data_IF_511455475081
#
_entry.id   IF_511455475081
#
_cell.length_a   1.000
_cell.length_b   1.000
_cell.length_c   1.000
_cell.angle_alpha   90.00
_cell.angle_beta   90.00
_cell.angle_gamma   90.00
#
_symmetry.space_group_name_H-M   'P 1'
#
loop_
_entity.id
_entity.type
_entity.pdbx_description
1 polymer ?
#
# COMPACT_ATOMS: atom_id res chain seq x y z
N UNK A 1 -15.48 1.00 -14.11
CA UNK A 1 -14.37 2.99 -14.10
C UNK A 1 -14.18 2.89 -15.65
N UNK A 2 -14.01 4.54 -16.39
CA UNK A 2 -13.77 4.47 -17.57
C UNK A 2 -11.83 3.96 -17.59
N UNK A 3 -11.58 3.26 -18.43
CA UNK A 3 -10.11 2.69 -18.71
C UNK A 3 -9.19 4.36 -18.42
N UNK A 4 -9.59 5.29 -19.12
CA UNK A 4 -8.33 6.36 -18.87
C UNK A 4 -8.73 6.88 -17.42
N UNK A 5 -9.48 7.13 -16.67
CA UNK A 5 -9.44 7.01 -15.12
C UNK A 5 -8.76 6.33 -14.35
N UNK A 6 -9.00 4.67 -14.74
CA UNK A 6 -8.12 4.01 -14.24
C UNK A 6 -6.71 3.97 -14.28
N UNK A 7 -6.29 4.34 -15.36
CA UNK A 7 -4.21 4.91 -15.98
C UNK A 7 -3.89 6.29 -15.57
N UNK A 8 -5.26 7.29 -15.50
CA UNK A 8 -4.76 8.58 -14.54
C UNK A 8 -4.92 8.52 -12.75
N UNK A 9 -5.30 6.99 -12.42
CA UNK A 9 -5.14 6.94 -11.07
C UNK A 9 -4.04 6.24 -10.40
N UNK A 10 -3.17 5.47 -11.47
CA UNK A 10 -2.08 4.80 -11.63
C UNK A 10 -0.93 5.15 -11.07
N UNK A 11 -0.95 6.65 -12.58
CA UNK A 11 -0.12 7.67 -12.71
C UNK A 11 0.50 8.65 -11.43
N UNK A 12 -1.25 8.81 -11.19
CA UNK A 12 -0.69 9.64 -9.80
C UNK A 12 -0.41 8.21 -8.66
N UNK A 13 -1.16 7.08 -8.34
CA UNK A 13 -0.14 6.40 -7.52
C UNK A 13 1.42 6.15 -7.78
N UNK A 14 1.84 5.98 -8.82
CA UNK A 14 2.73 6.18 -8.86
C UNK A 14 3.47 7.27 -8.85
N UNK A 15 3.44 8.49 -8.61
CA UNK A 15 3.93 9.80 -8.40
C UNK A 15 4.63 9.61 -6.97
N UNK A 16 3.26 9.21 -6.32
CA UNK A 16 3.00 9.06 -5.03
C UNK A 16 4.13 8.98 -4.23
N UNK A 17 4.02 6.84 -4.59
CA UNK A 17 5.07 6.22 -4.15
C UNK A 17 6.88 6.56 -5.07
N UNK A 18 6.95 7.22 -5.61
CA UNK A 18 8.62 8.28 -6.14
C UNK A 18 8.02 9.28 -4.49
N UNK A 19 7.64 10.42 -4.05
CA UNK A 19 7.46 10.96 -3.37
C UNK A 19 7.84 10.52 -2.17
N UNK A 20 6.90 9.42 -2.07
CA UNK A 20 7.39 8.34 -0.90
C UNK A 20 8.70 8.25 -0.60
N UNK A 21 9.55 7.64 -1.32
CA UNK A 21 10.84 6.93 -1.34
C UNK A 21 12.24 7.98 -1.41
N UNK A 22 11.74 8.95 -2.26
CA UNK A 22 12.42 10.66 -1.90
C UNK A 22 11.89 11.34 -0.17
N UNK A 23 10.91 11.16 0.04
CA UNK A 23 10.80 11.73 1.56
C UNK A 23 11.13 10.52 2.68
N UNK A 24 11.28 9.28 2.67
CA UNK A 24 11.82 8.50 3.35
C UNK A 24 13.30 8.38 3.66
N UNK A 25 14.40 9.33 2.24
CA UNK A 25 15.41 9.55 2.75
C UNK A 25 15.72 10.55 3.59
N UNK A 26 15.02 10.76 3.87
CA UNK A 26 15.48 12.20 4.48
C UNK A 26 14.77 12.35 5.87
N UNK A 27 15.12 12.12 7.33
CA UNK A 27 14.64 12.12 8.45
C UNK A 27 13.22 13.05 8.85
N UNK A 28 13.39 14.53 8.63
CA UNK A 28 12.76 15.54 8.83
C UNK A 28 11.63 15.30 7.72
N UNK A 29 11.35 14.35 6.81
CA UNK A 29 10.81 14.09 5.58
C UNK A 29 10.08 12.64 6.07
N UNK A 30 10.32 12.08 6.46
CA UNK A 30 10.22 10.10 6.60
C UNK A 30 8.65 10.31 6.77
N UNK A 31 7.92 10.56 8.08
CA UNK A 31 6.82 10.61 8.54
C UNK A 31 6.21 11.31 6.97
N UNK A 32 5.81 12.32 6.54
CA UNK A 32 5.36 12.40 5.18
C UNK A 32 5.39 11.67 4.10
N UNK A 33 6.67 11.39 3.70
CA UNK A 33 6.83 10.10 3.22
C UNK A 33 5.68 8.97 3.08
N UNK A 34 6.04 8.44 3.92
CA UNK A 34 5.48 7.34 4.52
C UNK A 34 3.79 7.82 4.53
N UNK A 35 3.17 8.39 4.27
CA UNK A 35 1.93 8.98 4.26
C UNK A 35 1.29 8.95 2.92
N UNK A 36 2.70 9.84 1.52
CA UNK A 36 2.52 9.42 0.86
C UNK A 36 2.57 8.08 0.03
N UNK A 37 3.14 7.19 0.91
CA UNK A 37 2.78 5.91 0.39
C UNK A 37 1.39 5.11 0.67
N UNK A 38 1.36 5.41 1.75
CA UNK A 38 0.04 5.21 2.15
C UNK A 38 -1.32 5.33 1.34
N UNK A 39 -1.19 7.00 0.95
CA UNK A 39 -2.19 7.34 -0.18
C UNK A 39 -2.02 7.04 -1.67
N UNK A 40 -0.79 6.79 -2.06
CA UNK A 40 -0.65 6.09 -2.91
C UNK A 40 -1.17 4.40 -3.52
N UNK A 41 -1.14 3.70 -1.83
CA UNK A 41 -1.67 2.48 -1.97
C UNK A 41 -3.27 2.76 -2.15
N UNK A 42 -3.76 3.23 -1.48
CA UNK A 42 -4.72 2.94 -1.06
C UNK A 42 -5.84 3.78 -2.68
N UNK A 43 -4.89 4.61 -3.36
CA UNK A 43 -5.54 5.22 -4.67
C UNK A 43 -5.49 4.29 -5.58
N UNK A 44 -4.03 3.03 -6.08
CA UNK A 44 -3.92 1.95 -6.55
C UNK A 44 -5.04 1.01 -6.55
N UNK A 45 -5.19 0.66 -4.50
CA UNK A 45 -6.31 -0.31 -4.47
C UNK A 45 -7.76 -0.35 -5.07
N UNK A 46 -8.08 1.03 -4.75
CA UNK A 46 -9.08 1.62 -5.05
C UNK A 46 -8.97 1.72 -6.75
N UNK A 47 -8.49 2.28 -7.31
CA UNK A 47 -9.00 1.97 -8.73
C UNK A 47 -9.03 0.30 -9.19
N UNK A 48 -8.28 -0.26 -8.78
CA UNK A 48 -8.23 -1.72 -8.98
C UNK A 48 -9.51 -2.44 -8.72
N UNK A 49 -10.11 -1.70 -7.47
CA UNK A 49 -11.36 -2.47 -7.40
C UNK A 49 -12.49 -1.92 -8.12
N UNK A 50 -12.36 -0.78 -8.30
CA UNK A 50 -13.52 -0.22 -8.94
C UNK A 50 -13.29 -0.40 -10.80
N UNK A 51 -12.80 -1.41 -11.02
CA UNK A 51 -12.20 -1.73 -12.41
C UNK A 51 -12.65 -2.87 -12.53
N UNK A 52 -12.46 -3.63 -11.37
CA UNK A 52 -12.82 -5.02 -12.08
C UNK A 52 -14.75 -5.64 -12.11
N UNK A 53 -14.49 -6.30 -12.81
CA UNK A 53 -15.94 -7.03 -13.12
C UNK A 53 -16.88 -8.07 -12.55
N UNK A 54 -15.98 -8.38 -11.35
CA UNK A 54 -16.07 -9.79 -10.54
C UNK A 54 -15.28 -10.04 -10.05
N UNK A 55 -15.67 -11.05 -9.07
CA UNK A 55 -15.08 -11.86 -7.60
C UNK A 55 -14.34 -10.45 -6.71
N UNK A 56 -14.96 -9.58 -6.33
CA UNK A 56 -14.91 -8.34 -5.52
C UNK A 56 -15.14 -9.05 -4.06
N UNK A 57 -15.89 -9.64 -3.75
CA UNK A 57 -16.49 -10.67 -2.68
C UNK A 57 -15.02 -11.52 -1.99
N UNK A 58 -14.50 -12.28 -3.38
CA UNK A 58 -13.03 -13.11 -3.26
C UNK A 58 -11.98 -12.21 -2.75
N UNK A 59 -11.84 -11.09 -3.43
CA UNK A 59 -10.98 -9.85 -3.19
C UNK A 59 -10.47 -9.38 -1.88
N UNK A 60 -11.77 -8.87 -1.60
CA UNK A 60 -12.09 -8.06 0.00
C UNK A 60 -11.55 -9.09 1.18
N UNK A 61 -11.95 -10.46 1.15
CA UNK A 61 -12.14 -11.48 1.85
C UNK A 61 -10.34 -11.62 1.80
N UNK A 62 -9.61 -12.42 0.63
CA UNK A 62 -8.37 -11.95 0.81
C UNK A 62 -7.42 -10.84 1.23
N UNK A 63 -7.96 -9.36 1.02
CA UNK A 63 -7.50 -8.41 1.55
C UNK A 63 -7.73 -8.51 3.19
N UNK A 64 -8.82 -9.08 3.63
CA UNK A 64 -8.97 -9.17 5.28
C UNK A 64 -8.58 -10.14 6.07
N UNK A 65 -8.56 -11.22 5.22
CA UNK A 65 -7.51 -12.43 5.70
C UNK A 65 -5.85 -12.20 6.00
N UNK A 66 -5.33 -11.22 4.97
CA UNK A 66 -3.98 -10.68 4.90
C UNK A 66 -3.61 -9.60 5.77
N UNK A 67 -4.71 -9.00 5.75
CA UNK A 67 -4.75 -7.86 6.87
C UNK A 67 -4.52 -8.11 8.27
N UNK A 68 -5.53 -9.09 8.82
CA UNK A 68 -5.51 -9.61 9.87
C UNK A 68 -4.48 -10.82 10.35
N UNK A 69 -3.72 -11.12 9.33
CA UNK A 69 -2.61 -11.81 9.81
C UNK A 69 -1.36 -10.79 9.64
N UNK A 70 -1.35 -9.98 9.07
CA UNK A 70 -0.20 -8.96 8.80
C UNK A 70 -0.08 -8.07 9.47
N UNK A 71 -1.47 -7.54 10.55
CA UNK A 71 -1.25 -6.55 11.40
C UNK A 71 -0.94 -7.04 12.86
N UNK A 72 -1.09 -8.10 13.02
CA UNK A 72 -0.57 -8.39 14.71
C UNK A 72 1.23 -9.04 14.34
N UNK A 73 1.14 -9.37 13.06
CA UNK A 73 2.55 -10.11 13.24
C UNK A 73 3.45 -8.63 12.93
N UNK A 74 2.90 -7.76 12.56
CA UNK A 74 4.18 -6.14 12.51
C UNK A 74 3.91 -5.48 13.83
N UNK A 75 3.15 -5.62 14.98
CA UNK A 75 2.73 -5.16 15.49
C UNK A 75 3.73 -5.75 17.11
N UNK A 76 4.12 -7.39 16.89
CA UNK A 76 4.55 -7.92 18.05
C UNK A 76 5.74 -8.21 17.87
N UNK A 77 6.42 -7.72 16.74
CA UNK A 77 7.58 -8.00 16.59
C UNK A 77 8.78 -7.01 17.19
N UNK A 78 9.85 -7.36 17.63
CA UNK A 78 11.06 -6.42 18.14
C UNK A 78 11.57 -5.87 17.21
N UNK A 79 11.84 -4.62 17.25
CA UNK A 79 12.66 -3.64 16.57
C UNK A 79 13.80 -4.47 16.37
N UNK A 80 14.59 -5.27 16.96
CA UNK A 80 15.52 -6.05 16.65
C UNK A 80 15.64 -7.04 15.66
N UNK A 81 13.97 -7.96 15.30
CA UNK A 81 13.92 -8.48 14.59
C UNK A 81 13.53 -7.96 13.24
N UNK A 82 13.37 -6.94 12.91
CA UNK A 82 12.59 -6.02 11.80
C UNK A 82 13.81 -6.65 10.50
N UNK A 83 15.15 -6.99 10.32
CA UNK A 83 15.54 -7.42 9.12
C UNK A 83 14.79 -9.20 9.32
N UNK A 84 14.34 -9.37 10.19
CA UNK A 84 13.61 -10.90 9.49
C UNK A 84 11.94 -11.00 8.89
N UNK A 85 11.22 -9.94 9.67
CA UNK A 85 10.01 -9.29 9.58
C UNK A 85 10.41 -9.03 8.01
N UNK A 86 11.15 -8.54 7.03
CA UNK A 86 11.29 -7.36 6.24
C UNK A 86 11.78 -8.96 5.10
N UNK A 87 12.53 -9.78 5.33
CA UNK A 87 12.80 -11.08 4.78
C UNK A 87 11.67 -11.98 4.77
N UNK A 88 10.95 -12.42 5.83
CA UNK A 88 9.43 -13.06 4.96
C UNK A 88 8.43 -12.35 4.58
N UNK A 89 8.49 -11.04 3.99
CA UNK A 89 7.53 -10.02 2.98
C UNK A 89 7.78 -10.54 1.56
#
# INVERSE_FOLDING_TARGET
>A
MSTGLVSVAYVVASILFILSLGGLSHQESARRGNLYGVAGIIIAVGATLASVDGGITAIIIAVLLGAGIGIPIANKVEMTQMPQLVALL
#
